data_IF_885665207697
#
_entry.id   IF_885665207697
#
_cell.length_a   1.000
_cell.length_b   1.000
_cell.length_c   1.000
_cell.angle_alpha   90.00
_cell.angle_beta   90.00
_cell.angle_gamma   90.00
#
_symmetry.space_group_name_H-M   'P 1'
#
loop_
_entity.id
_entity.type
_entity.pdbx_description
1 polymer ?
#
# COMPACT_ATOMS: atom_id res chain seq x y z
N UNK A 1 26.40 11.72 18.98
CA UNK A 1 25.11 12.12 19.83
C UNK A 1 24.43 12.64 19.45
N UNK A 2 23.66 11.68 18.80
CA UNK A 2 22.07 12.54 18.32
C UNK A 2 21.16 12.74 19.07
N UNK A 3 21.20 13.99 20.13
CA UNK A 3 20.27 13.68 21.27
C UNK A 3 18.49 13.29 20.66
N UNK A 4 18.16 12.50 21.34
CA UNK A 4 16.97 12.10 20.99
C UNK A 4 16.23 12.91 21.84
N UNK A 5 15.70 14.14 20.67
CA UNK A 5 15.10 15.48 21.22
C UNK A 5 13.40 14.45 21.69
N UNK A 6 12.82 14.77 22.86
CA UNK A 6 12.25 14.25 24.01
C UNK A 6 11.05 14.38 22.41
N UNK A 7 10.52 13.66 21.58
CA UNK A 7 9.18 13.84 21.08
C UNK A 7 7.91 14.27 21.83
N UNK A 8 7.58 15.44 21.71
CA UNK A 8 6.68 16.64 22.52
C UNK A 8 5.47 16.31 21.10
N UNK A 9 4.60 16.38 21.24
CA UNK A 9 3.37 16.42 20.81
C UNK A 9 2.93 16.95 19.61
N UNK A 10 3.97 18.28 19.93
CA UNK A 10 4.06 19.22 18.90
C UNK A 10 4.83 18.92 17.60
N UNK A 11 5.92 18.02 17.52
CA UNK A 11 7.22 17.49 16.43
C UNK A 11 5.98 16.77 15.61
N UNK A 12 4.82 16.57 16.05
CA UNK A 12 3.51 16.19 14.81
C UNK A 12 2.37 16.94 14.35
N UNK A 13 2.54 17.74 14.88
CA UNK A 13 1.51 18.84 14.15
C UNK A 13 1.35 19.21 13.06
N UNK A 14 2.34 19.34 12.33
CA UNK A 14 2.78 20.08 10.96
C UNK A 14 2.67 18.20 10.58
N UNK A 15 2.83 17.43 10.51
CA UNK A 15 2.18 16.19 10.18
C UNK A 15 0.55 16.23 9.99
N UNK A 16 0.03 16.59 11.21
CA UNK A 16 -1.44 16.29 11.20
C UNK A 16 -2.30 17.39 10.57
N UNK A 17 -1.40 18.83 10.58
CA UNK A 17 -1.86 19.74 9.90
C UNK A 17 -1.82 19.34 8.27
N UNK A 18 -0.63 18.90 7.85
CA UNK A 18 -0.59 18.28 5.79
C UNK A 18 -1.72 17.46 6.04
N UNK A 19 -1.55 16.32 6.49
CA UNK A 19 -3.06 15.20 6.36
C UNK A 19 -4.54 15.79 6.72
N UNK A 20 -4.78 16.94 7.41
CA UNK A 20 -5.84 17.74 7.22
C UNK A 20 -5.90 18.86 6.31
N UNK A 21 -5.21 19.42 5.35
CA UNK A 21 -4.90 20.14 4.42
C UNK A 21 -5.22 19.35 3.14
N UNK A 22 -4.69 17.76 2.91
CA UNK A 22 -4.62 16.93 1.77
C UNK A 22 -6.01 16.36 1.69
N UNK A 23 -6.95 16.14 2.81
CA UNK A 23 -8.23 15.39 2.91
C UNK A 23 -8.81 16.74 2.54
N UNK A 24 -8.53 17.86 3.38
CA UNK A 24 -9.73 19.41 3.25
C UNK A 24 -10.19 19.73 1.43
N UNK A 25 -8.42 19.91 0.91
CA UNK A 25 -8.85 19.95 -0.21
C UNK A 25 -9.31 19.30 -1.25
N UNK A 26 -9.64 17.98 -1.32
CA UNK A 26 -10.43 17.40 -2.47
C UNK A 26 -11.73 17.69 -1.71
N UNK A 27 -11.56 17.36 -0.30
CA UNK A 27 -13.74 17.76 -0.08
C UNK A 27 -14.18 18.61 -0.50
N UNK A 28 -13.56 19.76 -0.25
CA UNK A 28 -13.88 21.46 -1.47
C UNK A 28 -14.02 21.24 -2.29
N UNK A 29 -13.14 20.68 -2.87
CA UNK A 29 -13.16 20.83 -4.45
C UNK A 29 -14.46 19.62 -5.01
N UNK A 30 -15.02 18.30 -4.14
CA UNK A 30 -16.48 17.57 -4.18
C UNK A 30 -17.47 18.66 -3.56
N UNK A 31 -17.42 19.30 -2.88
CA UNK A 31 -18.25 20.11 -2.17
C UNK A 31 -18.77 21.26 -3.06
N UNK A 32 -17.52 22.09 -3.52
CA UNK A 32 -17.70 22.79 -4.61
C UNK A 32 -18.54 22.44 -5.79
N UNK A 33 -17.98 21.28 -6.75
CA UNK A 33 -18.62 20.26 -7.80
C UNK A 33 -20.04 19.56 -7.39
N UNK A 34 -20.21 19.45 -6.60
CA UNK A 34 -21.74 19.14 -5.73
C UNK A 34 -23.21 20.38 -5.38
N UNK A 35 -22.37 21.31 -5.27
CA UNK A 35 -22.92 22.80 -5.20
C UNK A 35 -23.32 23.49 -6.24
N UNK A 36 -22.15 23.48 -7.50
CA UNK A 36 -22.21 24.27 -8.62
C UNK A 36 -22.47 23.75 -9.43
N UNK A 37 -22.23 22.54 -9.86
CA UNK A 37 -22.25 21.32 -10.77
C UNK A 37 -23.32 21.29 -11.47
N UNK A 38 -23.75 21.42 -12.87
CA UNK A 38 -25.10 21.32 -13.49
C UNK A 38 -25.47 19.60 -13.56
N UNK A 39 -25.91 19.54 -12.38
CA UNK A 39 -26.88 18.22 -11.83
C UNK A 39 -27.75 17.90 -13.37
N UNK A 40 -27.49 16.33 -13.69
CA UNK A 40 -28.50 16.29 -14.69
C UNK A 40 -29.13 15.25 -13.51
N UNK A 41 -31.25 16.31 -14.33
CA UNK A 41 -32.13 15.41 -13.53
C UNK A 41 -31.83 14.22 -13.34
N UNK A 42 -32.29 13.11 -12.29
CA UNK A 42 -32.19 11.78 -12.71
C UNK A 42 -32.70 11.02 -13.36
N UNK A 43 -32.19 10.34 -14.39
CA UNK A 43 -32.94 9.50 -15.74
C UNK A 43 -32.36 8.34 -15.77
N UNK A 44 -33.35 7.60 -15.58
CA UNK A 44 -33.30 6.12 -15.75
C UNK A 44 -31.90 5.51 -16.77
N UNK A 45 -31.80 6.25 -17.82
CA UNK A 45 -30.68 5.65 -18.15
C UNK A 45 -29.31 6.00 -18.06
N UNK A 46 -29.11 7.34 -17.18
CA UNK A 46 -27.90 7.69 -16.76
C UNK A 46 -27.55 7.53 -15.46
N UNK A 47 -28.63 6.83 -14.53
CA UNK A 47 -28.71 5.82 -13.57
C UNK A 47 -28.50 4.29 -13.38
N UNK A 48 -28.19 3.98 -14.90
CA UNK A 48 -27.79 2.12 -14.92
C UNK A 48 -26.47 2.34 -15.00
N UNK A 49 -25.87 1.13 -14.60
CA UNK A 49 -24.32 0.82 -15.11
C UNK A 49 -24.56 0.54 -16.57
N UNK A 50 -22.82 0.95 -17.13
CA UNK A 50 -22.83 1.49 -18.65
C UNK A 50 -22.67 -0.19 -19.25
N UNK A 51 -23.18 -0.49 -20.39
CA UNK A 51 -22.90 -2.05 -20.82
C UNK A 51 -23.19 -1.80 -22.14
N UNK A 52 -22.89 -0.52 -22.95
CA UNK A 52 -22.61 -0.19 -24.41
C UNK A 52 -24.03 -0.34 -24.46
N UNK A 53 -25.05 0.10 -24.32
CA UNK A 53 -26.28 -0.04 -24.74
C UNK A 53 -27.43 -1.07 -24.44
N UNK A 54 -26.99 -1.95 -23.84
CA UNK A 54 -27.58 -3.35 -23.65
C UNK A 54 -27.89 -3.32 -21.87
N UNK A 55 -28.64 -4.06 -21.47
CA UNK A 55 -29.39 -4.24 -20.28
C UNK A 55 -27.93 -4.84 -19.63
N UNK A 56 -27.33 -4.66 -18.14
CA UNK A 56 -26.02 -5.18 -17.73
C UNK A 56 -27.06 -6.46 -17.17
N UNK A 57 -25.98 -7.45 -18.14
CA UNK A 57 -26.37 -9.37 -17.91
C UNK A 57 -25.48 -9.46 -17.18
N UNK A 58 -25.46 -10.73 -16.01
CA UNK A 58 -24.33 -10.97 -15.54
C UNK A 58 -24.50 -11.35 -13.65
N UNK A 59 -24.07 -12.54 -13.17
CA UNK A 59 -23.66 -12.54 -11.99
C UNK A 59 -23.15 -11.14 -11.16
N UNK A 60 -24.17 -10.69 -9.84
CA UNK A 60 -23.61 -9.47 -9.57
C UNK A 60 -22.03 -9.92 -8.56
N UNK A 61 -22.20 -11.22 -8.41
CA UNK A 61 -20.83 -11.39 -7.67
C UNK A 61 -19.90 -12.52 -8.59
N UNK A 62 -19.41 -12.25 -9.43
CA UNK A 62 -18.67 -13.62 -10.12
C UNK A 62 -17.01 -13.98 -9.47
N UNK A 63 -16.81 -15.20 -9.52
CA UNK A 63 -15.52 -15.54 -8.75
C UNK A 63 -14.09 -14.97 -9.84
N UNK A 64 -13.76 -13.89 -8.68
CA UNK A 64 -12.38 -13.20 -9.80
C UNK A 64 -11.40 -14.36 -9.78
N UNK A 65 -10.08 -14.46 -10.53
CA UNK A 65 -9.54 -14.93 -10.49
C UNK A 65 -8.77 -15.19 -9.28
N UNK A 66 -7.69 -16.02 -9.12
CA UNK A 66 -7.38 -16.83 -8.11
C UNK A 66 -5.75 -15.71 -7.91
N UNK A 67 -5.16 -15.19 -8.84
CA UNK A 67 -4.28 -14.62 -9.23
C UNK A 67 -4.38 -13.17 -8.56
N UNK A 68 -5.45 -12.41 -8.29
CA UNK A 68 -5.15 -11.33 -7.09
C UNK A 68 -4.93 -11.60 -5.59
N UNK A 69 -5.19 -12.65 -5.55
CA UNK A 69 -4.93 -13.12 -3.65
C UNK A 69 -3.84 -13.78 -3.46
N UNK A 70 -3.10 -13.83 -4.70
CA UNK A 70 -1.96 -14.84 -4.36
C UNK A 70 -0.69 -13.53 -4.32
N UNK A 71 -1.00 -12.33 -5.21
CA UNK A 71 -0.54 -11.63 -5.73
C UNK A 71 -0.30 -10.52 -4.02
N UNK A 72 -1.65 -10.72 -3.67
CA UNK A 72 -1.96 -9.46 -1.88
C UNK A 72 -0.86 -10.08 -0.91
N UNK A 73 -1.37 -11.44 -0.89
CA UNK A 73 -0.47 -12.49 -0.24
C UNK A 73 1.13 -12.42 0.18
N UNK A 74 1.54 -12.03 -1.52
CA UNK A 74 3.08 -12.08 -1.21
C UNK A 74 3.92 -10.63 -1.67
N UNK A 75 2.55 -9.45 -1.56
CA UNK A 75 2.70 -8.04 -0.82
C UNK A 75 2.59 -7.97 0.33
N UNK A 76 2.01 -8.82 1.52
CA UNK A 76 1.93 -8.56 2.61
C UNK A 76 2.80 -9.43 3.21
N UNK A 77 3.16 -10.35 2.95
CA UNK A 77 5.06 -11.07 2.81
C UNK A 77 5.89 -10.29 3.04
N UNK A 78 5.83 -9.39 2.00
CA UNK A 78 7.45 -8.22 1.80
C UNK A 78 6.92 -7.81 2.34
N UNK A 79 5.57 -7.23 2.59
CA UNK A 79 5.80 -5.67 3.45
C UNK A 79 6.06 -5.84 5.09
N UNK A 80 5.62 -6.92 5.33
CA UNK A 80 6.18 -7.48 6.86
C UNK A 80 7.93 -7.80 7.44
N UNK A 81 8.60 -8.07 5.42
CA UNK A 81 9.68 -8.15 5.82
C UNK A 81 10.11 -6.72 5.97
N UNK A 82 10.26 -5.80 4.86
CA UNK A 82 10.53 -4.47 5.21
C UNK A 82 10.42 -3.84 6.56
N UNK A 83 9.33 -4.40 7.40
CA UNK A 83 9.56 -3.70 8.60
C UNK A 83 10.42 -5.01 9.51
N UNK A 84 10.93 -5.87 9.31
CA UNK A 84 12.33 -6.32 9.86
C UNK A 84 13.31 -5.29 9.67
N UNK A 85 12.87 -5.12 8.44
CA UNK A 85 14.83 -4.43 7.96
C UNK A 85 15.00 -3.02 8.30
N UNK A 86 13.81 -2.46 8.73
CA UNK A 86 13.57 -0.96 9.41
C UNK A 86 14.40 -0.81 10.47
N UNK A 87 14.19 -1.25 11.40
CA UNK A 87 14.73 -1.15 12.66
C UNK A 87 16.43 -1.69 12.51
N UNK A 88 16.88 -2.39 11.81
CA UNK A 88 17.98 -3.53 11.67
C UNK A 88 18.57 -1.94 10.92
N UNK A 89 18.17 -1.67 10.02
CA UNK A 89 18.88 -0.27 9.21
C UNK A 89 19.18 1.00 10.10
N UNK A 90 18.17 1.15 10.89
CA UNK A 90 18.66 2.05 11.68
C UNK A 90 19.87 2.06 12.94
N UNK A 91 19.60 0.60 13.29
CA UNK A 91 20.70 0.56 14.78
C UNK A 91 22.19 -0.07 13.75
N UNK A 92 21.79 -0.30 12.85
CA UNK A 92 23.35 -0.88 12.20
C UNK A 92 24.80 -0.28 12.78
N UNK A 93 24.95 0.79 12.58
CA UNK A 93 26.09 1.51 12.83
C UNK A 93 26.29 1.55 14.31
N UNK A 94 25.40 1.19 15.27
CA UNK A 94 25.50 1.42 16.61
C UNK A 94 26.23 0.01 16.83
N UNK A 95 25.47 -1.09 15.93
CA UNK A 95 26.12 -2.62 16.26
C UNK A 95 27.36 -2.63 15.91
N UNK A 96 27.43 -2.52 14.65
CA UNK A 96 29.16 -2.34 14.19
C UNK A 96 30.15 -1.76 15.41
N UNK A 97 29.80 -0.23 15.49
CA UNK A 97 30.85 -0.15 16.91
C UNK A 97 30.97 -1.03 18.05
N UNK A 98 29.95 -1.47 18.58
CA UNK A 98 29.96 -2.47 19.67
C UNK A 98 30.45 -3.70 19.23
N UNK A 99 30.90 -3.79 17.94
CA UNK A 99 31.82 -5.36 17.74
C UNK A 99 30.89 -6.40 17.19
N UNK A 100 29.34 -6.12 17.40
CA UNK A 100 28.46 -7.47 16.99
C UNK A 100 28.27 -7.72 15.39
N UNK A 101 28.55 -8.87 15.18
CA UNK A 101 28.55 -9.46 13.60
C UNK A 101 27.07 -9.48 13.03
N UNK A 102 25.96 -8.35 12.72
CA UNK A 102 24.81 -7.80 13.23
C UNK A 102 24.75 -8.28 11.36
N UNK A 103 25.57 -8.03 10.65
CA UNK A 103 25.77 -8.18 9.07
C UNK A 103 25.45 -9.82 8.56
N UNK A 104 26.04 -10.98 9.41
CA UNK A 104 25.74 -12.23 9.20
C UNK A 104 24.21 -12.67 9.50
N UNK A 105 23.51 -11.92 10.77
CA UNK A 105 22.04 -12.90 10.83
C UNK A 105 21.12 -12.12 9.61
N UNK A 106 21.61 -10.66 9.42
CA UNK A 106 20.78 -9.85 8.21
C UNK A 106 21.21 -10.66 6.66
N UNK A 107 22.33 -11.02 6.40
CA UNK A 107 22.69 -11.75 5.25
C UNK A 107 21.66 -13.02 5.39
N UNK A 108 21.70 -13.72 6.20
CA UNK A 108 20.77 -15.00 6.18
C UNK A 108 19.49 -14.79 5.98
N UNK A 109 19.04 -13.41 6.64
CA UNK A 109 17.67 -13.05 6.74
C UNK A 109 17.29 -13.07 5.26
N UNK A 110 17.98 -11.91 4.50
CA UNK A 110 17.70 -11.72 3.24
C UNK A 110 18.15 -12.95 2.16
N UNK A 111 18.97 -13.39 2.34
CA UNK A 111 18.96 -15.32 1.27
C UNK A 111 17.84 -15.49 1.44
N UNK A 112 17.12 -15.62 2.61
CA UNK A 112 15.73 -16.41 2.81
C UNK A 112 15.14 -16.13 1.88
N UNK A 113 14.98 -14.67 2.21
CA UNK A 113 13.85 -13.80 1.07
C UNK A 113 14.20 -13.99 -0.58
N UNK A 114 15.26 -13.57 -0.67
CA UNK A 114 15.56 -13.71 -2.11
C UNK A 114 15.52 -15.24 -2.66
N UNK A 115 15.81 -16.39 -1.72
CA UNK A 115 15.35 -18.23 -2.40
C UNK A 115 14.01 -17.63 -2.31
N UNK A 116 13.29 -17.34 -1.48
CA UNK A 116 11.31 -17.61 -1.74
C UNK A 116 11.09 -16.61 -2.68
N UNK A 117 11.25 -15.75 -3.05
CA UNK A 117 11.08 -14.84 -4.33
C UNK A 117 11.72 -15.16 -5.51
N UNK A 118 12.55 -15.96 -5.45
CA UNK A 118 13.16 -16.98 -6.54
C UNK A 118 12.22 -18.04 -6.81
N UNK A 119 12.12 -19.07 -5.53
CA UNK A 119 11.55 -20.04 -5.94
C UNK A 119 9.88 -19.75 -6.48
N UNK A 120 9.08 -18.31 -5.85
CA UNK A 120 8.24 -17.63 -6.42
C UNK A 120 7.31 -17.28 -7.95
N UNK A 121 8.81 -16.65 -8.53
CA UNK A 121 9.08 -16.80 -9.51
C UNK A 121 9.34 -17.79 -10.74
N UNK A 122 10.19 -18.74 -9.82
CA UNK A 122 10.09 -20.20 -11.05
C UNK A 122 8.86 -21.03 -10.79
N UNK A 123 8.17 -20.87 -9.96
CA UNK A 123 6.42 -21.41 -9.70
C UNK A 123 5.33 -20.77 -10.76
N UNK A 124 5.87 -19.50 -11.25
CA UNK A 124 4.57 -18.80 -12.13
C UNK A 124 3.70 -17.76 -11.07
N UNK A 125 3.82 -17.51 -9.86
CA UNK A 125 3.06 -17.10 -9.06
C UNK A 125 2.66 -15.49 -9.77
N UNK A 126 3.33 -14.78 -9.96
CA UNK A 126 3.64 -13.53 -10.89
C UNK A 126 3.09 -13.26 -12.30
N UNK A 127 2.78 -15.19 -12.88
CA UNK A 127 2.61 -14.95 -14.04
C UNK A 127 0.61 -14.55 -14.31
N UNK A 128 0.40 -13.18 -14.40
CA UNK A 128 -0.69 -12.41 -15.08
C UNK A 128 -1.52 -13.21 -16.55
N UNK A 129 -0.66 -13.41 -18.01
CA UNK A 129 -1.43 -13.37 -19.03
C UNK A 129 -0.67 -14.87 -19.25
N UNK A 130 -1.23 -15.83 -18.43
CA UNK A 130 -1.95 -17.47 -19.54
C UNK A 130 -3.08 -17.55 -19.04
#
# INVERSE_FOLDING_TARGET
MVIAEAQTLSTYLPVLIQAGLGLMLPAIILAASHIFGQRAKGNYIKDKAYECGLPAEGKVHPRFAVKFYVTAMLFILFDIEVVFLVPWALVYREFLAAGIAITAATSVFLFTLVLGLAYEIKRGALEWDK
#
